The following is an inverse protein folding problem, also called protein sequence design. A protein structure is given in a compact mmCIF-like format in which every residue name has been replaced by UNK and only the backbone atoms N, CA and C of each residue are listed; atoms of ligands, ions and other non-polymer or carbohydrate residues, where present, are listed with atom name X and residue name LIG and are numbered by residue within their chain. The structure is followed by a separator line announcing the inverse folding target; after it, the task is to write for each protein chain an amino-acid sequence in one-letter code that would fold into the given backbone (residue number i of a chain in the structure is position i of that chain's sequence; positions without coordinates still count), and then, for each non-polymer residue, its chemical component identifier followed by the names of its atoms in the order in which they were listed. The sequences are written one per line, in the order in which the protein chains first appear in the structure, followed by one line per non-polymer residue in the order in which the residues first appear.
data_IF_401673527476
#
_entry.id   IF_401673527476
#
_cell.length_a   1.000
_cell.length_b   1.000
_cell.length_c   1.000
_cell.angle_alpha   90.00
_cell.angle_beta   90.00
_cell.angle_gamma   90.00
#
_symmetry.space_group_name_H-M   'P 1'
#
loop_
_entity.id
_entity.type
_entity.pdbx_description
1 polymer ?
#
# COMPACT_ATOMS: atom_id res chain seq x y z
N UNK A 1 -5.93 4.00 -1.90
CA UNK A 1 -5.04 3.36 -1.17
C UNK A 1 -3.42 3.49 -1.61
N UNK A 2 -2.49 4.13 -0.99
CA UNK A 2 -1.30 5.04 -1.92
C UNK A 2 -0.11 3.73 -1.66
N UNK A 3 1.20 3.69 -1.95
CA UNK A 3 2.06 2.87 -1.94
C UNK A 3 3.22 4.39 -1.85
N UNK A 4 4.07 4.82 -0.84
CA UNK A 4 4.98 5.78 -1.21
C UNK A 4 6.40 5.02 -0.85
N UNK A 5 7.32 5.42 -1.65
CA UNK A 5 8.52 5.04 -1.32
C UNK A 5 9.86 6.39 -1.31
N UNK A 6 10.57 6.65 -1.03
CA UNK A 6 11.92 7.82 -0.90
C UNK A 6 13.22 7.41 -0.90
N UNK A 7 13.77 7.66 -1.96
CA UNK A 7 15.31 7.17 -2.35
C UNK A 7 15.88 8.42 -3.10
N UNK A 8 16.96 8.58 -2.90
CA UNK A 8 17.39 9.18 -3.85
C UNK A 8 17.81 8.57 -5.70
N UNK A 9 17.86 7.30 -5.61
CA UNK A 9 17.97 6.64 -6.56
C UNK A 9 16.65 6.27 -7.25
N UNK A 10 15.51 6.74 -7.03
CA UNK A 10 14.29 5.85 -7.83
C UNK A 10 14.29 6.53 -8.73
N UNK A 11 14.85 7.05 -9.63
CA UNK A 11 15.10 7.30 -10.92
C UNK A 11 16.52 7.18 -11.58
N UNK A 12 17.28 5.73 -11.37
CA UNK A 12 17.92 4.64 -12.10
C UNK A 12 17.12 4.24 -12.67
N UNK A 13 17.37 3.64 -13.95
CA UNK A 13 16.75 2.99 -14.35
C UNK A 13 16.62 1.65 -13.75
N UNK A 14 17.15 0.69 -12.99
CA UNK A 14 16.68 -0.20 -12.72
C UNK A 14 15.45 -0.53 -11.74
N UNK A 15 15.94 0.76 -10.36
CA UNK A 15 14.73 0.41 -9.72
C UNK A 15 13.65 1.29 -10.05
N UNK A 16 13.65 2.25 -11.21
CA UNK A 16 12.66 2.90 -11.96
C UNK A 16 11.34 1.46 -12.78
N UNK A 17 12.56 1.35 -13.34
CA UNK A 17 11.43 0.23 -14.40
C UNK A 17 10.69 -1.13 -12.86
N UNK A 18 11.66 -1.52 -11.95
CA UNK A 18 10.96 -2.38 -11.00
C UNK A 18 9.80 -1.47 -10.50
N UNK A 19 9.66 -0.26 -10.50
CA UNK A 19 8.02 0.70 -9.90
C UNK A 19 7.60 0.41 -11.07
N UNK A 20 7.52 0.28 -12.16
CA UNK A 20 7.24 0.72 -13.61
C UNK A 20 6.42 -0.99 -12.96
N UNK A 21 7.10 -1.79 -13.28
CA UNK A 21 6.64 -3.83 -13.13
C UNK A 21 5.40 -3.43 -12.09
N UNK A 22 6.23 -2.90 -11.10
CA UNK A 22 4.73 -3.24 -9.49
C UNK A 22 3.41 -2.34 -10.14
N UNK A 23 3.59 -1.44 -10.73
CA UNK A 23 2.87 -0.51 -11.18
C UNK A 23 1.61 -1.68 -11.84
N UNK A 24 2.15 -2.19 -13.04
CA UNK A 24 1.75 -2.77 -13.77
C UNK A 24 0.89 -4.29 -13.61
N UNK A 25 1.65 -4.86 -12.44
CA UNK A 25 1.12 -6.54 -11.63
C UNK A 25 -0.01 -5.61 -10.76
N UNK A 26 -0.01 -4.20 -10.03
CA UNK A 26 -0.82 -4.53 -9.16
C UNK A 26 -2.09 -3.71 -9.99
N UNK A 27 -2.26 -3.54 -11.18
CA UNK A 27 -3.23 -3.10 -11.91
C UNK A 27 -3.93 -4.04 -12.52
N UNK A 28 -3.26 -5.43 -12.99
CA UNK A 28 -3.52 -6.52 -13.40
C UNK A 28 -4.51 -7.40 -11.98
N UNK A 29 -4.74 -6.92 -11.15
CA UNK A 29 -5.19 -7.58 -9.85
C UNK A 29 -7.03 -7.58 -10.44
N UNK A 30 -7.50 -8.07 -9.82
CA UNK A 30 -8.96 -8.19 -9.93
C UNK A 30 -9.75 -7.16 -8.98
N UNK A 31 -10.38 -5.69 -9.02
CA UNK A 31 -11.14 -5.11 -8.13
C UNK A 31 -9.76 -4.11 -8.04
N UNK A 32 -9.09 -4.16 -9.17
CA UNK A 32 -8.31 -2.69 -9.61
C UNK A 32 -8.56 -1.81 -10.32
N UNK A 33 -9.14 -0.61 -10.13
CA UNK A 33 -9.83 -0.24 -11.48
C UNK A 33 -8.46 0.81 -11.83
N UNK A 34 -7.99 1.91 -11.12
CA UNK A 34 -6.47 2.30 -12.00
C UNK A 34 -5.38 2.18 -10.80
N UNK A 35 -4.12 2.71 -11.22
CA UNK A 35 -3.15 2.47 -10.74
C UNK A 35 -2.12 3.73 -11.56
N UNK A 36 -2.16 4.76 -10.65
CA UNK A 36 -1.00 6.16 -10.73
C UNK A 36 0.19 6.12 -10.03
N UNK A 37 1.02 6.41 -11.36
CA UNK A 37 2.31 6.24 -10.32
C UNK A 37 3.31 7.24 -11.73
N UNK A 38 4.65 7.38 -10.98
CA UNK A 38 5.89 7.58 -11.56
C UNK A 38 6.19 7.23 -12.94
N UNK A 39 5.75 6.05 -12.89
CA UNK A 39 6.22 4.74 -14.16
C UNK A 39 4.83 4.43 -15.01
N UNK A 40 3.87 4.80 -14.91
CA UNK A 40 2.39 5.05 -15.47
C UNK A 40 1.58 6.28 -14.97
N UNK A 41 1.62 7.42 -15.60
CA UNK A 41 1.05 8.68 -15.47
C UNK A 41 0.66 8.68 -17.22
N UNK A 42 0.00 9.33 -17.07
CA UNK A 42 -0.75 10.00 -19.09
C UNK A 42 -0.69 11.29 -19.06
N UNK A 43 0.16 11.67 -19.63
CA UNK A 43 0.21 13.31 -20.29
C UNK A 43 -1.36 13.37 -21.70
N UNK A 44 -1.53 14.67 -21.11
CA UNK A 44 -2.88 15.02 -22.12
C UNK A 44 -2.24 15.87 -23.51
N UNK A 45 -2.06 15.66 -24.02
CA UNK A 45 -1.47 16.04 -25.37
C UNK A 45 -2.78 17.28 -26.51
N UNK A 46 -2.23 18.03 -26.79
CA UNK A 46 -3.54 18.20 -27.77
C UNK A 46 -3.15 17.87 -29.05
N UNK A 47 -4.14 17.56 -29.91
CA UNK A 47 -3.87 17.35 -31.25
C UNK A 47 -4.79 18.19 -31.81
N UNK A 48 -3.97 18.88 -32.24
CA UNK A 48 -4.64 20.08 -33.49
C UNK A 48 -4.78 19.79 -34.98
N UNK A 49 -4.91 18.53 -35.00
CA UNK A 49 -5.34 17.52 -36.52
C UNK A 49 -6.80 17.63 -36.40
N UNK A 50 -7.24 16.69 -35.66
CA UNK A 50 -8.20 16.21 -34.76
C UNK A 50 -9.16 16.99 -34.27
N UNK A 51 -8.59 18.34 -33.41
CA UNK A 51 -8.77 19.70 -32.57
C UNK A 51 -9.49 18.98 -31.26
N UNK A 52 -8.89 17.31 -30.90
CA UNK A 52 -9.14 16.51 -29.34
C UNK A 52 -7.46 16.54 -28.82
N UNK A 53 -7.67 16.67 -27.40
CA UNK A 53 -7.14 16.08 -26.41
C UNK A 53 -6.87 14.29 -25.90
N UNK A 54 -5.73 13.76 -26.58
CA UNK A 54 -5.15 12.30 -26.49
C UNK A 54 -4.31 12.29 -24.96
N UNK A 55 -4.34 11.36 -24.89
CA UNK A 55 -3.69 10.90 -23.77
C UNK A 55 -2.59 10.26 -24.20
N UNK A 56 -1.60 10.56 -23.74
CA UNK A 56 -0.10 9.75 -23.81
C UNK A 56 1.00 9.08 -22.74
N UNK A 57 1.09 7.71 -22.82
CA UNK A 57 1.79 7.11 -21.50
C UNK A 57 2.80 7.80 -21.53
N UNK A 58 3.44 8.36 -19.87
CA UNK A 58 5.05 8.01 -19.47
C UNK A 58 5.10 7.09 -18.53
N UNK A 59 6.14 6.43 -18.54
CA UNK A 59 6.82 6.57 -20.07
C UNK A 59 5.61 5.23 -20.68
N UNK A 60 5.87 5.44 -22.17
CA UNK A 60 5.23 4.27 -23.25
C UNK A 60 5.98 2.87 -22.51
N UNK A 61 6.14 1.98 -21.50
CA UNK A 61 6.74 0.93 -20.94
C UNK A 61 7.83 1.12 -20.32
N UNK A 62 9.46 -0.25 -20.37
CA UNK A 62 9.88 -0.21 -19.70
C UNK A 62 11.04 0.91 -20.01
N UNK A 63 11.66 1.83 -19.54
CA UNK A 63 13.23 2.35 -20.09
C UNK A 63 14.33 1.37 -20.11
N UNK A 64 14.63 1.74 -21.47
CA UNK A 64 15.91 0.53 -21.95
C UNK A 64 17.41 1.25 -21.96
N UNK A 65 17.73 2.76 -21.99
CA UNK A 65 18.64 3.20 -21.59
C UNK A 65 18.90 4.54 -20.34
N UNK A 66 19.71 4.40 -19.82
CA UNK A 66 19.83 6.15 -18.95
C UNK A 66 19.63 7.46 -19.66
N UNK A 67 19.45 7.17 -20.77
CA UNK A 67 19.26 8.74 -21.59
C UNK A 67 17.81 8.95 -21.71
N UNK A 68 16.96 7.69 -22.06
CA UNK A 68 15.49 7.60 -22.05
C UNK A 68 14.95 7.80 -20.40
N UNK A 69 15.44 7.60 -19.41
CA UNK A 69 15.45 7.87 -18.04
C UNK A 69 16.09 9.25 -17.80
N UNK A 70 16.52 9.82 -17.96
CA UNK A 70 16.56 11.33 -18.19
C UNK A 70 15.29 11.88 -18.66
N UNK A 71 15.29 11.59 -20.06
CA UNK A 71 13.97 12.13 -20.31
C UNK A 71 12.64 12.01 -19.89
N UNK A 72 12.71 11.03 -19.08
CA UNK A 72 11.16 10.91 -18.66
C UNK A 72 11.16 11.82 -17.17
N UNK A 73 12.59 11.52 -16.73
CA UNK A 73 12.37 12.71 -15.83
C UNK A 73 12.41 13.98 -15.89
N UNK A 74 13.03 14.62 -16.82
CA UNK A 74 12.78 15.90 -17.16
C UNK A 74 11.24 16.12 -17.46
N UNK A 75 10.43 15.06 -18.68
CA UNK A 75 9.27 15.41 -18.51
C UNK A 75 8.21 15.39 -17.37
N UNK A 76 8.85 14.09 -16.30
CA UNK A 76 7.68 14.06 -15.02
C UNK A 76 8.31 15.82 -14.29
N UNK A 77 9.58 16.28 -14.22
CA UNK A 77 9.49 17.45 -13.32
C UNK A 77 9.17 18.72 -14.45
N UNK A 78 9.50 18.80 -15.64
CA UNK A 78 8.56 20.05 -16.12
C UNK A 78 6.73 19.82 -16.05
N UNK A 79 6.28 19.09 -15.73
CA UNK A 79 5.08 19.09 -15.40
C UNK A 79 4.50 19.36 -14.07
N UNK A 80 4.52 20.93 -13.77
CA UNK A 80 4.32 20.68 -12.29
C UNK A 80 2.97 20.63 -11.48
N UNK A 81 1.67 19.61 -12.31
CA UNK A 81 0.69 19.12 -12.25
C UNK A 81 1.10 17.68 -11.61
N UNK A 82 2.17 16.94 -11.45
CA UNK A 82 2.32 15.79 -10.82
C UNK A 82 3.04 16.13 -9.23
N UNK A 83 3.92 17.25 -9.20
CA UNK A 83 4.20 17.87 -8.08
C UNK A 83 3.91 17.63 -6.79
N UNK A 84 3.99 17.07 -6.13
CA UNK A 84 3.18 16.46 -4.74
C UNK A 84 1.92 15.75 -5.08
N UNK A 85 1.74 15.07 -6.01
CA UNK A 85 0.87 14.03 -6.44
C UNK A 85 1.70 12.68 -6.42
N UNK A 86 2.47 12.98 -7.46
CA UNK A 86 3.22 11.43 -7.95
C UNK A 86 4.75 11.67 -7.66
N UNK A 87 5.25 12.68 -7.47
CA UNK A 87 6.87 12.70 -6.74
C UNK A 87 6.47 14.14 -5.84
N UNK A 88 7.96 14.19 -5.75
CA UNK A 88 8.32 15.72 -4.93
C UNK A 88 9.70 16.10 -4.44
N UNK A 89 10.33 17.23 -4.49
CA UNK A 89 11.40 17.75 -5.05
C UNK A 89 12.78 16.82 -3.55
N UNK A 90 11.97 15.87 -2.66
CA UNK A 90 12.88 15.30 -1.79
C UNK A 90 13.22 13.75 -2.20
N UNK A 91 12.83 13.45 -3.45
CA UNK A 91 13.32 12.41 -4.01
C UNK A 91 12.10 11.34 -3.60
N UNK A 92 11.05 11.58 -3.39
CA UNK A 92 9.72 10.72 -2.79
C UNK A 92 9.02 10.44 -3.76
N UNK A 93 8.02 9.10 -4.46
CA UNK A 93 7.32 8.75 -5.33
C UNK A 93 6.30 8.53 -4.13
N UNK A 94 5.21 8.32 -4.95
CA UNK A 94 3.87 8.24 -4.69
C UNK A 94 3.04 7.05 -5.76
N UNK A 95 2.31 5.85 -5.75
CA UNK A 95 1.74 4.95 -6.55
C UNK A 95 -0.09 5.45 -5.66
N UNK A 96 -0.81 5.75 -6.55
CA UNK A 96 -2.03 5.64 -6.18
C UNK A 96 -2.83 4.92 -6.57
N UNK A 97 -3.31 3.86 -6.21
CA UNK A 97 -3.99 2.56 -6.71
C UNK A 97 -5.90 3.04 -6.17
N UNK A 98 -6.71 3.14 -6.69
CA UNK A 98 -7.99 3.18 -7.15
C UNK A 98 -8.43 1.90 -7.12
N UNK A 99 -9.68 1.33 -5.91
CA UNK A 99 -10.11 -0.16 -6.28
C UNK A 99 -11.42 0.24 -7.02
N UNK A 100 -12.29 -0.83 -7.28
CA UNK A 100 -13.28 -1.33 -7.29
C UNK A 100 -14.24 -0.61 -5.99
N UNK A 101 -15.03 -0.03 -6.20
CA UNK A 101 -16.22 0.65 -5.07
C UNK A 101 -17.15 -0.80 -4.64
N UNK A 102 -17.14 -1.68 -5.31
CA UNK A 102 -17.71 -2.41 -4.85
C UNK A 102 -17.02 -3.95 -3.91
N UNK A 103 -15.67 -4.26 -4.59
CA UNK A 103 -14.94 -4.94 -3.57
C UNK A 103 -14.58 -4.01 -2.30
N UNK A 104 -13.96 -2.79 -2.89
CA UNK A 104 -13.88 -2.13 -1.59
C UNK A 104 -14.60 -1.84 -0.05
N UNK A 105 -15.98 -2.16 -0.42
CA UNK A 105 -16.64 -2.16 0.91
C UNK A 105 -17.55 -3.58 1.10
N UNK A 106 -16.46 -4.40 0.48
CA UNK A 106 -16.94 -6.06 1.09
C UNK A 106 -15.13 -6.88 1.55
N UNK A 107 -15.74 -8.14 2.10
CA UNK A 107 -14.72 -8.33 2.41
C UNK A 107 -13.32 -9.22 1.61
N UNK A 108 -13.81 -9.26 0.31
CA UNK A 108 -12.94 -9.42 -1.15
C UNK A 108 -12.10 -8.13 -0.65
N UNK A 109 -11.41 -7.67 -0.71
CA UNK A 109 -10.39 -6.74 -0.54
C UNK A 109 -9.54 -6.84 0.57
N UNK A 110 -9.76 -7.41 1.69
CA UNK A 110 -8.92 -8.60 2.12
C UNK A 110 -7.77 -9.42 1.51
N UNK A 111 -7.95 -10.10 0.85
CA UNK A 111 -7.08 -10.42 0.32
C UNK A 111 -6.54 -9.84 -1.04
N UNK A 112 -6.88 -8.95 -1.98
CA UNK A 112 -6.43 -8.01 -2.58
C UNK A 112 -4.93 -7.29 -1.83
N UNK A 113 -5.89 -6.55 -0.76
CA UNK A 113 -4.67 -6.04 -0.10
C UNK A 113 -3.34 -6.86 0.46
N UNK A 114 -3.64 -7.90 0.77
CA UNK A 114 -2.46 -8.79 1.15
C UNK A 114 -1.67 -9.10 -0.04
N UNK A 115 -2.19 -9.11 -1.32
CA UNK A 115 -1.77 -9.30 -2.58
C UNK A 115 -0.45 -8.21 -3.18
N UNK A 116 -1.34 -6.99 -2.55
CA UNK A 116 -0.40 -5.86 -3.25
C UNK A 116 0.72 -6.33 -2.01
N UNK A 117 0.50 -5.84 -0.75
CA UNK A 117 1.42 -5.83 0.58
C UNK A 117 2.44 -6.98 -0.01
N UNK A 118 2.26 -8.32 -0.52
CA UNK A 118 3.48 -9.25 -0.70
C UNK A 118 4.31 -8.48 -1.88
N UNK A 119 3.55 -8.04 -3.08
CA UNK A 119 4.01 -7.44 -4.36
C UNK A 119 5.18 -6.40 -3.40
N UNK A 120 4.71 -5.50 -2.89
CA UNK A 120 5.47 -4.48 -2.21
C UNK A 120 6.81 -4.54 -1.48
N UNK A 121 6.18 -6.04 -0.71
CA UNK A 121 7.67 -6.71 -0.23
C UNK A 121 8.32 -6.89 -0.50
N UNK A 122 7.85 -7.34 -1.99
CA UNK A 122 8.87 -8.29 -3.09
C UNK A 122 9.77 -6.71 -3.63
N UNK A 123 9.36 -5.87 -3.95
CA UNK A 123 9.75 -4.91 -4.46
C UNK A 123 10.92 -4.35 -3.72
N UNK A 124 10.38 -4.21 -2.20
CA UNK A 124 11.46 -3.42 -0.98
C UNK A 124 12.57 -4.52 -1.47
N UNK A 125 12.27 -6.26 -0.78
CA UNK A 125 13.48 -7.05 -0.47
C UNK A 125 14.44 -6.71 -1.98
N UNK A 126 13.99 -6.54 -3.37
CA UNK A 126 14.53 -6.51 -4.17
C UNK A 126 15.93 -4.77 -4.25
N UNK A 127 15.06 -3.61 -4.49
CA UNK A 127 15.46 -2.77 -4.24
C UNK A 127 16.28 -2.39 -3.19
N UNK A 128 15.80 -3.19 -2.13
CA UNK A 128 16.76 -2.09 -0.32
C UNK A 128 15.69 -1.20 0.00
N UNK A 129 14.83 -0.70 -0.48
CA UNK A 129 14.60 1.02 -0.52
C UNK A 129 12.59 0.75 0.24
N UNK A 130 12.60 1.31 1.43
CA UNK A 130 11.83 0.69 2.40
C UNK A 130 10.23 1.52 1.67
N UNK A 131 9.76 0.44 1.59
CA UNK A 131 8.24 0.86 0.91
C UNK A 131 7.35 1.59 2.32
N UNK A 132 6.00 2.21 2.22
CA UNK A 132 5.21 3.30 2.97
C UNK A 132 4.18 2.38 2.51
N UNK A 133 2.94 1.81 3.34
CA UNK A 133 1.79 1.77 2.63
C UNK A 133 0.92 2.21 3.41
N UNK A 134 -0.37 3.14 2.75
CA UNK A 134 -1.06 4.21 3.22
C UNK A 134 -2.44 3.99 2.78
N UNK A 135 -3.46 4.48 3.52
CA UNK A 135 -4.92 5.21 2.64
C UNK A 135 -6.01 4.05 3.51
N UNK A 136 -7.05 4.72 3.47
CA UNK A 136 -8.33 4.09 4.54
C UNK A 136 -8.45 2.61 3.85
N UNK A 137 -8.17 1.59 2.97
CA UNK A 137 -8.64 0.35 2.55
C UNK A 137 -7.31 -0.13 3.41
N UNK A 138 -6.31 0.06 3.71
CA UNK A 138 -5.27 -0.80 4.40
C UNK A 138 -5.11 -0.14 5.96
N UNK A 139 -5.80 1.15 6.16
CA UNK A 139 -5.70 1.33 8.08
C UNK A 139 -6.75 1.20 7.86
N UNK A 140 -8.09 1.07 7.86
CA UNK A 140 -8.83 0.05 8.51
C UNK A 140 -9.03 -1.12 8.58
N UNK A 141 -8.22 -2.05 7.98
CA UNK A 141 -7.90 -3.31 8.04
C UNK A 141 -6.43 -3.56 9.00
N UNK A 142 -5.56 -2.53 8.82
CA UNK A 142 -4.91 -2.88 9.95
C UNK A 142 -5.48 -2.54 11.61
N UNK A 143 -6.11 -1.03 11.94
CA UNK A 143 -6.79 -1.01 13.22
C UNK A 143 -7.67 -1.98 13.54
N UNK A 144 -8.18 -2.49 12.81
CA UNK A 144 -9.14 -3.40 13.08
C UNK A 144 -8.62 -4.54 13.43
N UNK A 145 -7.49 -5.26 12.72
CA UNK A 145 -6.26 -6.48 13.09
C UNK A 145 -5.61 -5.80 14.39
N UNK A 146 -5.09 -4.75 14.90
CA UNK A 146 -4.86 -4.30 16.16
C UNK A 146 -5.75 -4.58 17.09
N UNK A 147 -6.91 -3.95 17.06
CA UNK A 147 -7.93 -3.89 17.55
C UNK A 147 -8.22 -5.56 18.47
N UNK A 148 -8.54 -6.75 17.39
CA UNK A 148 -8.76 -8.03 17.46
C UNK A 148 -7.73 -8.66 18.11
N UNK A 149 -6.32 -8.15 17.98
CA UNK A 149 -5.26 -8.74 18.83
C UNK A 149 -5.03 -8.43 19.92
N UNK A 150 -5.56 -7.09 20.60
CA UNK A 150 -5.13 -6.46 21.77
C UNK A 150 -6.42 -6.87 22.35
N UNK A 151 -7.29 -6.96 21.44
CA UNK A 151 -8.76 -7.79 22.31
C UNK A 151 -8.43 -9.43 23.68
N UNK A 152 -7.96 -10.19 22.68
CA UNK A 152 -7.44 -11.37 22.95
C UNK A 152 -6.39 -11.50 24.29
N UNK A 153 -5.30 -10.51 23.74
CA UNK A 153 -4.75 -10.55 25.02
C UNK A 153 -5.03 -9.77 26.39
N UNK A 154 -5.59 -9.17 26.09
CA UNK A 154 -6.91 -7.90 27.21
C UNK A 154 -8.08 -9.46 28.15
N UNK A 155 -8.59 -9.91 27.11
CA UNK A 155 -9.21 -10.86 27.67
C UNK A 155 -8.31 -12.04 28.26
N UNK A 156 -7.24 -12.17 27.79
CA UNK A 156 -6.23 -13.32 28.74
C UNK A 156 -5.91 -12.97 30.33
N UNK A 157 -5.28 -12.00 29.97
CA UNK A 157 -4.92 -11.19 31.52
C UNK A 157 -6.03 -10.91 32.51
N UNK A 158 -7.39 -10.53 31.65
CA UNK A 158 -8.87 -9.97 31.99
C UNK A 158 -9.28 -11.84 33.37
N UNK A 159 -8.80 -12.63 32.90
CA UNK A 159 -9.01 -13.94 33.23
C UNK A 159 -8.31 -14.24 34.17
N UNK A 160 -6.62 -14.13 33.37
CA UNK A 160 -5.53 -14.25 34.39
C UNK A 160 -5.69 -13.34 36.08
N UNK A 161 -6.00 -11.74 35.95
CA UNK A 161 -6.29 -11.32 37.11
C UNK A 161 -7.24 -11.83 37.75
N UNK A 162 -8.68 -12.07 37.23
CA UNK A 162 -9.94 -12.62 38.07
C UNK A 162 -9.56 -13.88 38.82
N UNK A 163 -8.40 -15.07 37.83
CA UNK A 163 -8.50 -16.17 38.52
C UNK A 163 -7.27 -15.78 39.89
N UNK A 164 -6.81 -15.32 39.75
CA UNK A 164 -6.00 -14.73 40.35
C UNK A 164 -6.27 -14.21 42.37
N UNK A 165 -7.28 -13.31 41.96
CA UNK A 165 -8.05 -12.53 42.70
C UNK A 165 -8.94 -14.40 43.71
N UNK A 166 -9.72 -14.84 43.06
CA UNK A 166 -10.32 -15.93 43.43
C UNK A 166 -9.46 -16.66 44.55
N UNK A 167 -8.19 -17.19 43.83
CA UNK A 167 -7.37 -17.98 44.43
C UNK A 167 -6.66 -17.61 45.70
N UNK A 168 -6.68 -15.85 45.63
CA UNK A 168 -6.19 -15.84 47.07
C UNK A 168 -7.13 -15.81 48.10
N UNK A 169 -8.71 -15.60 47.69
CA UNK A 169 -9.71 -15.43 48.45
C UNK A 169 -9.84 -16.45 49.35
N UNK A 170 -10.13 -17.65 48.00
CA UNK A 170 -10.44 -19.02 48.41
C UNK A 170 -9.39 -19.90 48.74
N UNK A 171 -8.53 -19.52 48.41
CA UNK A 171 -7.40 -20.62 48.64
C UNK A 171 -7.20 -21.65 48.08
N UNK A 172 -8.10 -22.72 47.20
CA UNK A 172 -8.32 -23.85 47.16
C UNK A 172 -8.89 -23.35 45.46
N UNK A 173 -8.15 -24.66 44.81
CA UNK A 173 -8.10 -24.92 42.99
C UNK A 173 -9.52 -25.15 42.53
N UNK A 174 -10.28 -25.60 43.22
CA UNK A 174 -11.82 -25.96 42.82
C UNK A 174 -12.16 -24.87 42.72
N UNK A 175 -12.33 -23.93 43.92
CA UNK A 175 -13.44 -22.43 44.00
C UNK A 175 -12.60 -22.04 42.99
N UNK A 176 -11.51 -21.88 42.37
CA UNK A 176 -11.40 -20.87 40.98
C UNK A 176 -11.59 -21.48 39.92
N UNK A 177 -11.37 -22.64 39.77
CA UNK A 177 -11.78 -22.97 38.62
C UNK A 177 -12.95 -23.31 37.74
N UNK A 178 -14.20 -23.81 38.74
CA UNK A 178 -15.36 -23.69 38.12
C UNK A 178 -15.86 -22.12 37.87
N UNK A 179 -15.67 -21.03 38.08
CA UNK A 179 -16.04 -19.48 38.07
C UNK A 179 -15.78 -19.38 36.98
N UNK A 180 -14.12 -19.75 36.75
CA UNK A 180 -13.74 -19.16 35.47
C UNK A 180 -14.26 -19.88 34.26
N UNK A 181 -14.14 -21.47 34.43
CA UNK A 181 -14.93 -22.25 33.13
C UNK A 181 -16.50 -21.19 32.64
N UNK A 182 -16.94 -20.64 33.52
CA UNK A 182 -18.37 -19.79 33.39
C UNK A 182 -18.32 -18.40 32.66
N UNK A 183 -16.91 -18.38 32.69
CA UNK A 183 -16.94 -16.49 32.28
C UNK A 183 -15.82 -16.72 30.78
#
# INVERSE_FOLDING_TARGET
MVIGIQSPDIFKKEIYNQWVQLSNEIQKLKGIKAVLSSGRIFQLEKDTVEQKFVLKAIPNGLVKTDAEMDSVKRTLYNTPFFEGLVYNKQNATLMAITFDTKILNSAERNPILKQIEEKAKAFQKKTKIQVHISGLPYIRTAVSKLVSNEFVLFLGLSILVSALILLIFFRKFSAVFYPILVV
#
